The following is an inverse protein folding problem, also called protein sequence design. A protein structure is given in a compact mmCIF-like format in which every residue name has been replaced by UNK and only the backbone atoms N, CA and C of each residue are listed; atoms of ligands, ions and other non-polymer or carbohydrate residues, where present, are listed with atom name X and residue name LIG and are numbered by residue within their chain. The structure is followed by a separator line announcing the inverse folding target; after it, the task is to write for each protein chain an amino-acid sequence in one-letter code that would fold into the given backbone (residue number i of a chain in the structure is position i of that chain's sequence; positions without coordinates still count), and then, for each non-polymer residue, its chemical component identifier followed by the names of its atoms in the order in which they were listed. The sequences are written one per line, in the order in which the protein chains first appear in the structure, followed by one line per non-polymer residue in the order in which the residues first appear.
data_IF_412646432786
#
_entry.id   IF_412646432786
#
_cell.length_a   1.000
_cell.length_b   1.000
_cell.length_c   1.000
_cell.angle_alpha   90.00
_cell.angle_beta   90.00
_cell.angle_gamma   90.00
#
_symmetry.space_group_name_H-M   'P 1'
#
loop_
_entity.id
_entity.type
_entity.pdbx_description
1 polymer ?
#
# COMPACT_ATOMS: atom_id res chain seq x y z
N UNK A 1 18.74 43.04 10.07
CA UNK A 1 17.57 42.09 9.53
C UNK A 1 18.80 40.44 9.50
N UNK A 2 18.16 40.11 10.95
CA UNK A 2 18.61 38.57 10.70
C UNK A 2 18.04 37.61 10.30
N UNK A 3 19.12 36.99 9.36
CA UNK A 3 18.88 35.95 8.73
C UNK A 3 18.59 35.12 9.34
N UNK A 4 17.06 34.02 9.62
CA UNK A 4 16.66 33.23 9.54
C UNK A 4 17.36 31.54 9.44
N UNK A 5 18.47 31.18 10.17
CA UNK A 5 19.20 29.73 9.46
C UNK A 5 18.78 28.81 9.72
N UNK A 6 17.26 28.06 8.70
CA UNK A 6 16.65 27.30 9.12
C UNK A 6 17.69 26.18 9.35
N UNK A 7 17.64 25.65 10.40
CA UNK A 7 18.68 24.02 10.95
C UNK A 7 17.96 22.98 10.28
N UNK A 8 18.14 22.46 8.90
CA UNK A 8 17.66 21.44 8.60
C UNK A 8 17.91 20.36 8.93
N UNK A 9 16.62 19.62 9.60
CA UNK A 9 16.76 18.20 10.12
C UNK A 9 17.60 17.39 9.50
N UNK A 10 18.04 16.26 10.01
CA UNK A 10 18.91 15.45 9.69
C UNK A 10 17.68 14.08 8.57
N UNK A 11 18.24 13.79 7.80
CA UNK A 11 17.62 12.71 6.87
C UNK A 11 17.03 11.18 8.31
N UNK A 12 17.68 11.18 9.15
CA UNK A 12 17.29 10.10 10.32
C UNK A 12 16.46 10.40 10.92
N UNK A 13 15.84 11.56 10.95
CA UNK A 13 14.83 12.24 11.96
C UNK A 13 13.36 11.92 11.37
N UNK A 14 12.49 10.78 12.48
CA UNK A 14 11.01 10.50 12.07
C UNK A 14 10.31 11.66 11.77
N UNK A 15 10.46 13.01 12.27
CA UNK A 15 9.69 14.67 12.45
C UNK A 15 10.93 15.45 11.66
N UNK A 16 11.98 15.16 10.65
CA UNK A 16 12.65 16.04 10.05
C UNK A 16 12.80 16.20 8.88
N UNK A 17 11.83 17.79 8.41
CA UNK A 17 12.05 17.85 7.21
C UNK A 17 12.99 18.23 6.96
N UNK A 18 13.55 17.08 4.90
CA UNK A 18 14.67 17.35 4.68
C UNK A 18 14.75 18.22 3.63
N UNK A 19 15.94 18.87 3.40
CA UNK A 19 15.78 20.32 2.42
C UNK A 19 15.20 19.32 0.69
N UNK A 20 14.08 20.00 0.52
CA UNK A 20 13.20 19.94 -0.61
C UNK A 20 14.28 19.09 -1.80
N UNK A 21 15.56 20.06 -1.74
CA UNK A 21 16.47 19.31 -3.15
C UNK A 21 16.47 17.87 -2.49
N UNK A 22 16.90 17.14 -1.34
CA UNK A 22 17.01 15.76 -1.21
C UNK A 22 15.77 15.22 -1.19
N UNK A 23 15.08 15.83 -0.54
CA UNK A 23 13.51 14.89 -0.57
C UNK A 23 12.86 14.71 -2.00
N UNK A 24 12.45 15.41 -2.92
CA UNK A 24 12.33 15.10 -4.10
C UNK A 24 13.08 14.00 -4.82
N UNK A 25 14.26 13.56 -5.27
CA UNK A 25 14.53 12.74 -5.47
C UNK A 25 14.59 11.72 -4.89
N UNK A 26 14.62 11.46 -3.71
CA UNK A 26 14.67 10.45 -2.49
C UNK A 26 12.88 9.50 -2.82
N UNK A 27 12.31 10.48 -2.54
CA UNK A 27 10.29 10.21 -2.92
C UNK A 27 10.64 9.71 -4.43
N UNK A 28 10.53 10.10 -5.50
CA UNK A 28 10.65 9.72 -6.47
C UNK A 28 11.51 8.13 -6.59
N UNK A 29 12.73 7.88 -6.73
CA UNK A 29 12.89 6.78 -5.94
C UNK A 29 12.28 5.96 -5.72
N UNK A 30 11.78 6.45 -4.27
CA UNK A 30 10.67 5.49 -3.93
C UNK A 30 9.04 4.91 -4.47
N UNK A 31 8.81 6.21 -5.14
CA UNK A 31 7.79 5.57 -5.99
C UNK A 31 7.83 4.73 -7.36
N UNK A 32 9.32 5.26 -8.06
CA UNK A 32 9.87 3.89 -9.18
C UNK A 32 9.72 2.63 -8.69
N UNK A 33 10.44 2.27 -7.66
CA UNK A 33 10.61 1.18 -6.69
C UNK A 33 8.88 1.00 -6.37
N UNK A 34 8.42 1.28 -6.05
CA UNK A 34 7.25 0.89 -5.78
C UNK A 34 6.17 0.56 -6.94
N UNK A 35 6.43 1.51 -7.43
CA UNK A 35 5.40 0.82 -8.97
C UNK A 35 5.52 -0.65 -9.46
N UNK A 36 6.85 -0.78 -9.68
CA UNK A 36 7.13 -1.94 -10.67
C UNK A 36 6.52 -3.45 -9.49
N UNK A 37 6.42 -2.80 -8.18
CA UNK A 37 6.22 -3.72 -7.29
C UNK A 37 4.36 -4.28 -7.23
N UNK A 38 3.76 -3.08 -7.40
CA UNK A 38 2.32 -2.80 -7.65
C UNK A 38 2.04 -3.53 -9.10
N UNK A 39 2.67 -2.84 -10.11
CA UNK A 39 2.29 -3.42 -11.35
C UNK A 39 2.53 -4.82 -11.69
N UNK A 40 3.34 -5.74 -11.42
CA UNK A 40 3.72 -6.54 -11.74
C UNK A 40 2.70 -7.59 -11.44
N UNK A 41 2.07 -7.97 -10.14
CA UNK A 41 1.26 -8.50 -9.38
C UNK A 41 -0.11 -8.82 -10.30
N UNK A 42 -0.65 -7.20 -10.49
CA UNK A 42 -1.92 -6.67 -11.53
C UNK A 42 -1.74 -7.61 -13.07
N UNK A 43 -0.14 -7.50 -13.56
CA UNK A 43 0.06 -7.39 -14.85
C UNK A 43 -0.78 -9.17 -14.98
N UNK A 44 0.36 -9.87 -14.07
CA UNK A 44 -0.09 -11.44 -14.16
C UNK A 44 -1.31 -12.07 -13.88
N UNK A 45 -1.94 -11.18 -12.80
CA UNK A 45 -3.50 -12.13 -12.77
C UNK A 45 -4.36 -11.38 -14.16
N UNK A 46 -4.31 -10.14 -14.46
CA UNK A 46 -4.65 -9.99 -15.77
C UNK A 46 -4.97 -10.88 -16.59
N UNK A 47 -3.16 -11.25 -17.08
CA UNK A 47 -3.22 -11.97 -18.15
C UNK A 47 -3.89 -13.64 -18.22
N UNK A 48 -3.91 -14.21 -16.76
CA UNK A 48 -4.45 -15.37 -16.44
C UNK A 48 -5.94 -15.21 -16.38
N UNK A 49 -6.66 -14.13 -16.55
CA UNK A 49 -7.71 -13.93 -16.54
C UNK A 49 -8.38 -13.31 -18.12
N UNK A 50 -7.43 -13.05 -18.49
CA UNK A 50 -7.75 -13.14 -20.62
C UNK A 50 -8.06 -11.73 -20.61
N UNK A 51 -7.85 -10.27 -19.74
CA UNK A 51 -8.40 -9.18 -19.54
C UNK A 51 -8.35 -8.68 -21.08
N UNK A 52 -9.06 -7.85 -21.50
CA UNK A 52 -8.84 -6.76 -22.65
C UNK A 52 -7.82 -5.44 -22.15
N UNK A 53 -7.04 -5.30 -23.50
CA UNK A 53 -6.13 -4.01 -23.06
C UNK A 53 -6.95 -3.04 -22.47
N UNK A 54 -8.03 -2.64 -22.43
CA UNK A 54 -8.42 -1.48 -21.68
C UNK A 54 -9.37 -1.72 -19.91
N UNK A 55 -9.65 -3.40 -20.13
CA UNK A 55 -9.85 -3.59 -18.46
C UNK A 55 -8.64 -4.07 -17.78
N UNK A 56 -7.66 -4.22 -18.16
CA UNK A 56 -6.27 -4.52 -17.71
C UNK A 56 -5.86 -2.89 -17.25
N UNK A 57 -5.22 -2.25 -18.19
CA UNK A 57 -4.94 -0.63 -17.95
C UNK A 57 -5.91 -0.31 -16.53
N UNK A 58 -7.28 -0.56 -16.43
CA UNK A 58 -8.10 0.00 -15.32
C UNK A 58 -7.59 -0.72 -14.09
N UNK A 59 -7.10 -2.11 -13.85
CA UNK A 59 -7.01 -3.21 -13.15
C UNK A 59 -6.14 -2.54 -11.97
N UNK A 60 -4.24 -2.34 -13.66
CA UNK A 60 -3.27 -1.63 -13.38
C UNK A 60 -3.70 0.17 -12.40
N UNK A 61 -4.09 0.79 -13.00
CA UNK A 61 -4.52 2.14 -12.35
C UNK A 61 -5.24 1.89 -11.25
N UNK A 62 -6.19 1.24 -11.17
CA UNK A 62 -7.09 1.07 -9.66
C UNK A 62 -5.95 0.36 -8.50
N UNK A 63 -5.37 -0.64 -9.04
CA UNK A 63 -4.37 -1.43 -7.86
C UNK A 63 -3.12 0.11 -7.05
N UNK A 64 -2.68 1.44 -8.90
CA UNK A 64 -2.03 1.83 -8.34
C UNK A 64 -2.66 3.00 -7.18
N UNK A 65 -3.81 3.45 -7.74
CA UNK A 65 -4.62 4.33 -6.81
C UNK A 65 -4.95 3.65 -5.48
N UNK A 66 -5.43 2.65 -5.28
CA UNK A 66 -5.42 2.37 -3.80
C UNK A 66 -4.15 1.59 -2.95
N UNK A 67 -3.21 1.48 -3.24
CA UNK A 67 -2.09 1.46 -3.15
C UNK A 67 -1.38 2.89 -2.58
N UNK A 68 -1.71 3.70 -3.17
CA UNK A 68 -1.38 5.69 -2.98
C UNK A 68 -2.23 5.51 -1.46
N UNK A 69 -3.73 5.51 -1.86
CA UNK A 69 -4.56 5.48 -0.73
C UNK A 69 -4.37 4.81 0.60
N UNK A 70 -3.52 3.57 0.41
CA UNK A 70 -3.57 2.91 1.83
C UNK A 70 -2.14 3.67 2.07
N UNK A 71 -1.10 3.58 1.44
CA UNK A 71 -0.11 4.36 1.98
C UNK A 71 -0.17 5.74 2.56
N UNK A 72 -0.87 6.75 2.32
CA UNK A 72 -1.84 7.78 2.82
C UNK A 72 -2.18 7.66 3.87
N UNK A 73 -3.08 6.56 4.38
CA UNK A 73 -3.57 6.32 5.50
C UNK A 73 -2.90 5.95 6.37
N UNK A 74 -1.81 5.29 5.76
CA UNK A 74 -0.48 5.08 6.55
C UNK A 74 0.41 5.80 7.70
N UNK A 75 0.40 6.87 6.67
CA UNK A 75 0.91 8.46 7.28
C UNK A 75 0.16 9.44 7.82
N UNK A 76 -1.24 9.76 7.40
CA UNK A 76 -1.81 10.27 8.05
C UNK A 76 -3.10 9.25 8.73
N UNK A 77 -2.77 8.92 9.99
CA UNK A 77 -4.04 7.88 10.56
C UNK A 77 -5.39 8.76 10.60
N UNK A 78 -5.99 8.07 10.53
CA UNK A 78 -7.62 8.28 10.90
C UNK A 78 -8.41 7.97 12.02
N UNK A 79 -8.80 8.78 13.01
CA UNK A 79 -8.87 8.26 14.77
C UNK A 79 -8.50 8.87 15.77
N UNK A 80 -9.72 8.96 16.71
CA UNK A 80 -8.92 9.68 18.49
C UNK A 80 -7.90 8.96 19.16
N UNK A 81 -6.76 9.03 19.47
CA UNK A 81 -6.10 8.02 20.49
C UNK A 81 -6.69 7.91 21.39
N UNK A 82 -7.42 6.24 21.35
CA UNK A 82 -8.50 6.11 22.53
C UNK A 82 -9.22 4.73 22.07
N UNK A 83 -9.37 4.73 20.70
CA UNK A 83 -10.38 3.58 20.73
C UNK A 83 -10.30 2.50 19.62
N UNK A 84 -10.52 3.36 18.02
CA UNK A 84 -10.04 3.38 16.75
C UNK A 84 -9.07 4.61 16.25
N UNK A 85 -7.83 3.61 15.73
CA UNK A 85 -6.99 3.95 15.28
C UNK A 85 -6.67 3.73 13.87
N UNK A 86 -7.09 4.25 12.55
CA UNK A 86 -6.90 3.70 11.11
C UNK A 86 -5.32 4.02 10.62
N UNK A 87 -4.59 3.20 10.51
CA UNK A 87 -3.01 3.94 10.13
C UNK A 87 -2.26 3.73 11.68
N UNK A 88 -0.85 3.54 11.04
CA UNK A 88 0.11 3.52 12.23
C UNK A 88 1.19 4.93 12.84
N UNK A 89 0.59 5.88 11.69
CA UNK A 89 1.46 7.26 11.61
C UNK A 89 3.05 6.92 11.33
N UNK A 90 2.99 6.16 10.14
CA UNK A 90 4.68 5.58 10.07
C UNK A 90 4.75 6.12 8.55
N UNK A 91 6.07 6.18 7.77
CA UNK A 91 6.43 6.59 6.82
C UNK A 91 6.68 4.98 6.35
N UNK A 92 5.49 4.07 5.65
CA UNK A 92 5.31 2.82 5.49
C UNK A 92 4.22 2.95 4.11
N UNK A 93 5.17 2.39 2.90
CA UNK A 93 4.60 2.13 1.43
C UNK A 93 3.97 1.02 1.78
N UNK A 94 2.54 0.67 1.15
CA UNK A 94 1.22 -0.02 0.96
C UNK A 94 2.01 -0.65 -0.10
N UNK A 95 1.62 -1.64 -0.52
CA UNK A 95 1.76 -2.55 -1.91
C UNK A 95 1.24 -3.75 -2.05
N UNK A 96 1.04 -4.00 -3.16
CA UNK A 96 0.40 -5.58 -3.84
C UNK A 96 1.41 -6.65 -2.61
N UNK A 97 0.75 -7.48 -2.47
CA UNK A 97 1.41 -8.67 -1.85
C UNK A 97 1.78 -9.81 -2.80
N UNK A 98 2.85 -10.22 -2.79
CA UNK A 98 3.51 -11.28 -4.02
C UNK A 98 2.86 -12.74 -3.32
N UNK A 99 3.00 -13.07 -2.56
CA UNK A 99 2.61 -14.06 -1.62
C UNK A 99 0.83 -14.41 -2.13
N UNK A 100 -0.03 -13.56 -2.33
CA UNK A 100 -1.49 -14.09 -3.14
C UNK A 100 -1.17 -14.42 -4.34
N UNK A 101 -0.05 -14.15 -5.31
CA UNK A 101 -0.38 -14.01 -6.87
C UNK A 101 -0.77 -15.41 -6.96
N UNK A 102 -0.22 -16.93 -6.59
CA UNK A 102 -0.77 -18.19 -7.10
C UNK A 102 -1.90 -18.40 -6.89
N UNK A 103 -3.05 -17.62 -5.68
CA UNK A 103 -4.13 -18.00 -5.18
C UNK A 103 -5.00 -17.35 -5.98
N UNK A 104 -4.56 -15.71 -6.33
CA UNK A 104 -5.21 -14.81 -7.15
C UNK A 104 -5.42 -15.93 -8.92
N UNK A 105 -4.53 -16.78 -9.24
CA UNK A 105 -4.32 -17.09 -10.44
C UNK A 105 -5.14 -18.56 -10.24
N UNK A 106 -5.42 -19.42 -9.39
CA UNK A 106 -6.31 -20.41 -9.19
C UNK A 106 -7.73 -19.69 -9.65
N UNK A 107 -8.01 -18.94 -8.72
CA UNK A 107 -9.65 -18.37 -8.79
C UNK A 107 -9.82 -17.53 -9.81
N UNK A 108 -8.42 -16.88 -10.75
CA UNK A 108 -9.04 -16.48 -11.38
C UNK A 108 -9.44 -17.15 -12.78
N UNK A 109 -8.23 -18.61 -13.13
CA UNK A 109 -8.76 -19.73 -13.64
C UNK A 109 -9.77 -19.96 -13.79
N UNK A 110 -10.59 -20.24 -12.90
CA UNK A 110 -12.31 -21.25 -13.06
C UNK A 110 -13.26 -19.78 -12.58
N UNK A 111 -12.87 -18.79 -11.67
CA UNK A 111 -14.40 -17.85 -11.50
C UNK A 111 -14.00 -16.57 -11.71
N UNK A 112 -12.62 -15.97 -12.53
CA UNK A 112 -12.09 -14.65 -12.71
C UNK A 112 -12.17 -13.65 -11.93
N UNK A 113 -12.14 -12.17 -12.86
CA UNK A 113 -11.82 -11.67 -11.47
C UNK A 113 -12.49 -11.14 -10.24
N UNK A 114 -13.65 -10.92 -10.86
CA UNK A 114 -15.05 -10.49 -9.83
C UNK A 114 -14.82 -11.66 -8.59
N UNK A 115 -14.57 -12.41 -8.77
CA UNK A 115 -14.57 -13.94 -7.71
C UNK A 115 -13.07 -13.68 -6.82
N UNK A 116 -12.00 -12.73 -7.60
CA UNK A 116 -11.11 -12.14 -6.55
C UNK A 116 -11.31 -11.07 -6.06
N UNK A 117 -12.46 -10.57 -6.40
CA UNK A 117 -12.29 -9.04 -6.12
C UNK A 117 -13.59 -9.37 -4.45
N UNK A 118 -14.20 -10.13 -4.43
CA UNK A 118 -15.38 -11.02 -3.64
C UNK A 118 -13.89 -11.27 -2.44
N UNK A 119 -13.20 -12.19 -2.89
CA UNK A 119 -12.31 -12.95 -1.92
C UNK A 119 -11.67 -11.75 -1.04
N UNK A 120 -11.36 -10.79 -1.86
CA UNK A 120 -10.23 -9.55 -1.13
C UNK A 120 -11.19 -9.36 0.09
N UNK A 121 -11.96 -8.46 -0.28
CA UNK A 121 -13.00 -7.90 0.55
C UNK A 121 -13.75 -8.75 1.85
N UNK A 122 -13.76 -10.13 1.53
CA UNK A 122 -13.72 -11.49 2.67
C UNK A 122 -12.42 -10.97 3.62
N UNK A 123 -11.52 -11.57 2.67
CA UNK A 123 -10.03 -11.76 3.11
C UNK A 123 -9.72 -10.62 4.25
N UNK A 124 -10.19 -9.38 4.07
CA UNK A 124 -9.75 -7.77 4.20
C UNK A 124 -10.46 -7.69 5.65
N UNK A 125 -11.96 -8.26 5.63
CA UNK A 125 -12.51 -7.99 6.69
C UNK A 125 -11.94 -9.38 7.85
N UNK A 126 -12.05 -10.39 7.53
CA UNK A 126 -10.82 -11.47 8.39
C UNK A 126 -9.35 -10.90 9.07
N UNK A 127 -8.74 -10.51 8.09
CA UNK A 127 -7.01 -9.85 8.41
C UNK A 127 -7.74 -8.74 9.11
N UNK A 128 -8.42 -7.73 9.31
CA UNK A 128 -9.04 -6.69 9.94
C UNK A 128 -9.44 -7.24 11.52
N UNK A 129 -10.29 -8.21 11.04
CA UNK A 129 -10.44 -9.20 12.73
C UNK A 129 -9.35 -9.70 13.53
N UNK A 130 -8.41 -10.51 12.75
CA UNK A 130 -7.24 -11.26 13.15
C UNK A 130 -6.61 -9.98 13.80
N UNK A 131 -5.72 -8.85 12.90
CA UNK A 131 -5.22 -7.65 13.64
C UNK A 131 -5.54 -6.91 14.59
N UNK A 132 -6.91 -7.32 15.66
CA UNK A 132 -7.69 -6.62 16.25
C UNK A 132 -7.64 -7.78 17.86
N UNK A 133 -7.18 -9.06 17.38
CA UNK A 133 -6.42 -9.77 18.02
C UNK A 133 -5.28 -10.19 18.66
N UNK A 134 -4.59 -9.90 17.39
CA UNK A 134 -2.93 -10.53 17.32
C UNK A 134 -2.09 -10.40 18.02
N UNK A 135 -2.31 -9.15 19.28
CA UNK A 135 -1.48 -9.05 20.30
C UNK A 135 -1.85 -10.33 21.45
N UNK A 136 -2.66 -11.02 21.47
CA UNK A 136 -3.31 -11.85 22.15
C UNK A 136 -1.88 -13.40 21.67
N UNK A 137 -1.79 -13.38 19.87
CA UNK A 137 -0.93 -14.72 19.87
C UNK A 137 0.78 -14.32 19.77
N UNK A 138 1.26 -13.20 19.66
CA UNK A 138 2.57 -12.67 20.36
C UNK A 138 2.96 -13.32 21.77
N UNK A 139 2.09 -13.77 22.57
CA UNK A 139 2.53 -13.71 23.84
C UNK A 139 2.72 -15.38 23.98
N UNK A 140 2.86 -16.01 23.22
CA UNK A 140 2.98 -17.55 23.71
C UNK A 140 4.26 -17.91 23.01
#
# INVERSE_FOLDING_TARGET
MKQSNKEYASIFQLDGIPKFSQALPLALQHVVAMIVGCVTPAIIVSNVANLSGADRVILIQAALVVSALSTLLQLFPIGKKGSFRLGAALPVIMGISFAYVPSMQSIAADFGIPAILGAQIVGGVVAFIVGAFVMQIQTL
#
